data_IF_115065858440
#
_entry.id   IF_115065858440
#
_cell.length_a   1.000
_cell.length_b   1.000
_cell.length_c   1.000
_cell.angle_alpha   90.00
_cell.angle_beta   90.00
_cell.angle_gamma   90.00
#
_symmetry.space_group_name_H-M   'P 1'
#
loop_
_entity.id
_entity.type
_entity.pdbx_description
1 polymer ?
#
# COMPACT_ATOMS: atom_id res chain seq x y z
N UNK A 1 -50.80 16.54 25.23
CA UNK A 1 -49.78 15.99 24.93
C UNK A 1 -49.12 16.73 24.09
N UNK A 2 -47.75 16.89 23.91
CA UNK A 2 -47.08 18.05 23.48
C UNK A 2 -46.40 17.54 21.87
N UNK A 3 -47.29 18.68 21.26
CA UNK A 3 -46.63 18.12 19.45
C UNK A 3 -45.33 17.76 19.29
N UNK A 4 -44.18 18.87 20.37
CA UNK A 4 -42.78 18.60 20.09
C UNK A 4 -42.22 17.14 20.36
N UNK A 5 -43.38 16.27 21.21
CA UNK A 5 -43.01 15.25 22.05
C UNK A 5 -43.13 14.13 20.86
N UNK A 6 -43.92 13.99 20.29
CA UNK A 6 -44.43 13.33 18.86
C UNK A 6 -43.38 14.08 17.63
N UNK A 7 -43.36 14.67 17.49
CA UNK A 7 -42.01 15.13 16.59
C UNK A 7 -40.69 14.62 16.60
N UNK A 8 -39.92 15.06 18.25
CA UNK A 8 -39.11 13.84 18.56
C UNK A 8 -39.04 12.12 18.56
N UNK A 9 -40.18 11.78 18.94
CA UNK A 9 -40.43 10.52 18.67
C UNK A 9 -40.29 9.78 17.49
N UNK A 10 -41.17 10.82 16.61
CA UNK A 10 -40.95 10.04 15.34
C UNK A 10 -39.59 10.34 14.75
N UNK A 11 -38.97 11.44 14.74
CA UNK A 11 -37.42 11.73 14.56
C UNK A 11 -36.26 10.77 14.87
N UNK A 12 -36.67 10.24 16.09
CA UNK A 12 -35.78 8.84 16.81
C UNK A 12 -36.32 7.56 16.14
N UNK A 13 -37.43 7.35 16.09
CA UNK A 13 -38.09 6.56 15.30
C UNK A 13 -37.38 5.84 13.17
N UNK A 14 -37.40 7.44 13.08
CA UNK A 14 -36.89 7.48 11.57
C UNK A 14 -35.71 7.20 11.23
N UNK A 15 -34.75 7.45 12.89
CA UNK A 15 -33.56 7.57 12.67
C UNK A 15 -33.04 5.81 13.12
N UNK A 16 -33.50 5.67 13.99
CA UNK A 16 -34.08 4.35 14.79
C UNK A 16 -33.92 2.97 13.63
N UNK A 17 -34.88 3.54 13.24
CA UNK A 17 -35.37 2.66 11.69
C UNK A 17 -34.41 2.49 10.37
N UNK A 18 -33.57 3.73 10.10
CA UNK A 18 -32.69 4.51 9.27
C UNK A 18 -31.10 3.80 9.79
N UNK A 19 -30.69 3.69 10.75
CA UNK A 19 -29.18 3.39 11.65
C UNK A 19 -29.45 2.35 12.55
N UNK A 20 -30.63 1.47 12.60
CA UNK A 20 -30.98 0.32 14.37
C UNK A 20 -30.31 1.53 15.00
N UNK A 21 -30.36 0.47 16.38
CA UNK A 21 -30.24 1.36 17.54
C UNK A 21 -28.81 1.38 17.78
N UNK A 22 -28.65 2.76 18.45
CA UNK A 22 -27.22 3.03 18.87
C UNK A 22 -26.01 1.99 19.08
N UNK A 23 -26.73 0.84 19.98
CA UNK A 23 -25.86 -0.37 20.80
C UNK A 23 -25.92 -1.05 18.94
N UNK A 24 -26.25 -1.27 18.36
CA UNK A 24 -26.36 -1.91 17.14
C UNK A 24 -25.05 -1.04 16.12
N UNK A 25 -25.15 0.04 16.17
CA UNK A 25 -24.17 0.82 15.41
C UNK A 25 -22.93 0.86 16.33
N UNK A 26 -23.14 0.71 17.59
CA UNK A 26 -21.14 1.08 18.17
C UNK A 26 -20.90 -0.57 17.88
N UNK A 27 -21.95 -1.56 17.68
CA UNK A 27 -20.94 -3.01 17.47
C UNK A 27 -20.60 -3.01 15.97
N UNK A 28 -21.33 -2.43 15.26
CA UNK A 28 -20.74 -2.25 13.99
C UNK A 28 -19.47 -1.87 13.47
N UNK A 29 -19.54 -0.21 14.23
CA UNK A 29 -18.26 0.79 13.88
C UNK A 29 -17.36 0.30 14.80
N UNK A 30 -17.46 -0.77 15.58
CA UNK A 30 -16.70 -1.72 16.86
C UNK A 30 -15.91 -2.90 15.16
N UNK A 31 -16.74 -3.21 14.69
CA UNK A 31 -16.38 -4.10 13.88
C UNK A 31 -15.40 -3.70 12.34
N UNK A 32 -16.15 -2.43 12.17
CA UNK A 32 -15.52 -1.44 10.81
C UNK A 32 -13.87 -1.16 11.61
N UNK A 33 -13.84 -1.02 12.69
CA UNK A 33 -12.61 -0.50 13.21
C UNK A 33 -11.57 -1.46 13.16
N UNK A 34 -11.89 -2.47 13.68
CA UNK A 34 -11.21 -4.02 14.02
C UNK A 34 -10.60 -4.46 12.87
N UNK A 35 -11.45 -4.19 11.45
CA UNK A 35 -10.95 -4.32 10.18
C UNK A 35 -9.90 -3.26 9.81
N UNK A 36 -8.54 -4.18 9.53
CA UNK A 36 -7.69 -3.66 8.53
C UNK A 36 -7.57 -4.71 7.91
N UNK A 37 -6.81 -4.27 6.38
CA UNK A 37 -6.32 -5.08 5.39
C UNK A 37 -4.65 -6.11 5.67
N UNK A 38 -5.02 -7.28 5.73
CA UNK A 38 -3.87 -7.85 5.82
C UNK A 38 -2.96 -8.05 4.48
N UNK A 39 -1.97 -8.42 5.27
CA UNK A 39 -0.50 -8.19 4.47
C UNK A 39 -0.90 -9.48 3.34
N UNK A 40 -1.10 -8.96 2.23
CA UNK A 40 -1.63 -10.27 1.07
C UNK A 40 -2.95 -10.48 0.81
N UNK A 41 -4.19 -9.58 1.30
CA UNK A 41 -5.33 -9.57 1.00
C UNK A 41 -5.45 -8.59 -0.16
N UNK A 42 -6.31 -9.32 -1.37
CA UNK A 42 -6.67 -8.49 -2.34
C UNK A 42 -7.34 -7.18 -1.62
N UNK A 43 -7.45 -5.92 -2.58
CA UNK A 43 -8.89 -5.01 -2.02
C UNK A 43 -9.56 -5.40 -2.36
N UNK A 44 -10.15 -5.96 -3.83
CA UNK A 44 -11.43 -6.67 -4.11
C UNK A 44 -11.86 -7.71 -2.74
N UNK A 45 -11.31 -8.61 -1.84
CA UNK A 45 -11.29 -9.45 -0.94
C UNK A 45 -11.80 -8.13 0.56
N UNK A 46 -10.69 -7.34 0.49
CA UNK A 46 -11.40 -5.95 1.55
C UNK A 46 -12.81 -5.67 0.96
N UNK A 47 -12.92 -5.05 -0.33
CA UNK A 47 -14.29 -4.14 -0.41
C UNK A 47 -15.77 -5.31 -0.75
N UNK A 48 -15.55 -6.69 -0.39
CA UNK A 48 -16.44 -7.45 -0.12
C UNK A 48 -16.64 -7.54 1.21
N UNK A 49 -15.93 -8.26 2.26
CA UNK A 49 -16.03 -8.04 3.20
C UNK A 49 -16.87 -6.74 4.17
N UNK A 50 -16.27 -5.72 3.64
CA UNK A 50 -16.77 -4.34 4.04
C UNK A 50 -18.06 -4.29 3.46
N UNK A 51 -18.85 -5.06 2.45
CA UNK A 51 -20.04 -4.81 1.63
C UNK A 51 -20.90 -6.10 2.23
N UNK A 52 -20.40 -7.37 2.60
CA UNK A 52 -20.93 -7.97 3.44
C UNK A 52 -21.32 -7.50 5.32
N UNK A 53 -21.13 -6.42 5.78
CA UNK A 53 -21.54 -5.80 6.56
C UNK A 53 -23.07 -5.18 6.44
N UNK A 54 -23.28 -4.24 5.21
CA UNK A 54 -24.65 -3.62 5.27
C UNK A 54 -24.93 -3.48 4.06
N UNK A 55 -25.70 -3.66 3.13
CA UNK A 55 -26.34 -2.80 1.45
C UNK A 55 -27.17 -1.75 1.84
N UNK A 56 -27.11 -0.52 2.93
CA UNK A 56 -27.78 0.69 3.19
C UNK A 56 -26.23 1.95 2.39
N UNK A 57 -27.18 2.65 1.63
CA UNK A 57 -26.46 3.91 0.96
C UNK A 57 -26.10 4.70 1.80
N UNK A 58 -26.42 4.42 3.24
CA UNK A 58 -25.58 5.86 4.05
C UNK A 58 -24.56 5.15 5.07
N UNK A 59 -24.30 3.75 5.00
CA UNK A 59 -23.35 2.69 5.11
C UNK A 59 -21.89 2.45 4.46
N UNK A 60 -22.50 2.44 3.20
CA UNK A 60 -21.64 3.00 2.20
C UNK A 60 -20.91 4.43 2.09
N UNK A 61 -21.24 5.12 2.56
CA UNK A 61 -20.14 6.54 2.86
C UNK A 61 -19.23 6.36 4.08
N UNK A 62 -20.05 5.53 5.16
CA UNK A 62 -18.94 5.15 5.70
C UNK A 62 -17.91 3.98 5.92
N UNK A 63 -18.46 3.24 4.97
CA UNK A 63 -17.73 1.99 4.55
C UNK A 63 -16.44 2.30 3.98
N UNK A 64 -16.80 3.40 2.63
CA UNK A 64 -15.37 3.88 1.89
C UNK A 64 -14.70 5.45 2.98
N UNK A 65 -15.09 5.71 3.88
CA UNK A 65 -14.30 6.33 5.30
C UNK A 65 -13.46 5.08 5.58
N UNK A 66 -14.13 3.96 5.87
CA UNK A 66 -12.84 3.17 6.83
C UNK A 66 -11.96 2.51 5.90
N UNK A 67 -12.29 1.98 4.12
CA UNK A 67 -11.40 1.83 3.06
C UNK A 67 -10.20 2.85 3.26
N UNK A 68 -10.56 3.81 2.78
CA UNK A 68 -9.47 5.06 3.38
C UNK A 68 -7.97 5.69 3.73
N UNK A 69 -9.31 4.39 5.64
CA UNK A 69 -8.20 4.90 6.70
C UNK A 69 -7.09 3.34 6.26
N UNK A 70 -7.62 2.33 5.35
CA UNK A 70 -6.74 0.71 5.06
C UNK A 70 -5.72 1.31 4.11
N UNK A 71 -5.67 1.85 3.03
CA UNK A 71 -4.90 2.12 2.37
C UNK A 71 -4.28 3.37 1.92
N UNK A 72 -3.09 3.57 1.44
CA UNK A 72 -1.59 4.13 0.98
C UNK A 72 -2.51 5.72 0.67
N UNK A 73 -1.97 6.64 1.18
CA UNK A 73 -2.75 7.89 1.02
C UNK A 73 -2.59 8.73 -0.82
N UNK A 74 -2.12 7.94 -1.57
CA UNK A 74 -1.73 8.48 -3.10
C UNK A 74 -2.80 7.62 -3.78
N UNK A 75 -3.43 6.57 -3.59
CA UNK A 75 -4.73 5.72 -3.66
C UNK A 75 -5.88 6.78 -3.05
N UNK A 76 -5.94 7.08 -2.36
CA UNK A 76 -6.85 7.92 -1.44
C UNK A 76 -7.01 9.05 -2.06
N UNK A 77 -6.28 10.17 -2.79
CA UNK A 77 -6.70 10.80 -3.29
C UNK A 77 -6.80 10.48 -4.43
N UNK A 78 -6.32 9.96 -5.29
CA UNK A 78 -6.95 9.57 -6.58
C UNK A 78 -8.60 9.33 -6.60
N UNK A 79 -8.84 8.36 -5.59
CA UNK A 79 -10.43 7.87 -5.37
C UNK A 79 -11.29 9.26 -5.12
N UNK A 80 -10.88 10.19 -4.44
CA UNK A 80 -11.16 11.53 -3.99
C UNK A 80 -11.34 12.51 -5.37
N UNK A 81 -9.79 12.60 -6.36
CA UNK A 81 -9.97 13.04 -7.80
C UNK A 81 -11.19 12.30 -8.98
N UNK A 82 -11.66 11.36 -8.59
CA UNK A 82 -12.87 10.43 -9.27
C UNK A 82 -14.03 10.66 -8.46
N UNK A 83 -14.16 11.39 -7.84
CA UNK A 83 -15.71 11.44 -6.97
C UNK A 83 -16.14 10.28 -6.45
N UNK A 84 -15.30 9.40 -6.33
CA UNK A 84 -15.99 7.93 -5.98
C UNK A 84 -16.85 7.85 -5.21
N UNK A 85 -18.54 7.34 -5.22
CA UNK A 85 -19.27 7.03 -4.50
C UNK A 85 -19.90 5.98 -3.79
N UNK A 86 -19.12 4.81 -3.93
CA UNK A 86 -19.39 3.20 -3.57
C UNK A 86 -18.15 2.90 -3.63
N UNK A 87 -18.29 1.69 -2.48
CA UNK A 87 -16.71 0.89 -2.23
C UNK A 87 -16.46 0.01 -3.66
N UNK A 88 -17.46 -0.26 -4.59
CA UNK A 88 -16.62 -0.93 -5.67
C UNK A 88 -16.05 0.08 -6.75
N UNK A 89 -16.25 1.65 -6.93
CA UNK A 89 -15.69 2.13 -7.77
C UNK A 89 -14.32 2.05 -7.20
N UNK A 90 -14.00 2.99 -5.49
CA UNK A 90 -12.96 2.84 -5.19
C UNK A 90 -12.42 1.65 -5.16
N UNK A 91 -12.65 0.52 -5.64
CA UNK A 91 -11.78 -1.20 -5.06
C UNK A 91 -11.41 -1.19 -6.49
N UNK A 92 -12.24 -0.82 -7.88
CA UNK A 92 -11.62 -1.43 -8.91
C UNK A 92 -10.55 -0.09 -9.51
N UNK A 93 -10.88 0.75 -8.80
CA UNK A 93 -9.86 2.05 -9.38
C UNK A 93 -8.31 1.25 -8.70
N UNK A 94 -8.26 0.97 -7.27
CA UNK A 94 -7.06 0.52 -6.69
C UNK A 94 -6.40 -0.98 -7.15
N UNK A 95 -7.38 -1.77 -7.59
CA UNK A 95 -6.66 -2.63 -7.87
C UNK A 95 -6.45 -2.35 -9.50
N UNK A 96 -7.06 -2.02 -10.42
CA UNK A 96 -6.23 -1.17 -11.00
C UNK A 96 -4.60 -0.70 -11.60
N UNK A 97 -4.84 0.31 -10.56
CA UNK A 97 -3.47 0.96 -10.13
C UNK A 97 -2.64 0.29 -9.87
N UNK A 98 -3.24 -1.03 -8.32
CA UNK A 98 -1.83 -1.96 -8.15
C UNK A 98 -1.17 -2.77 -8.88
N UNK A 99 -2.47 -3.20 -10.20
CA UNK A 99 -2.35 -4.35 -11.32
C UNK A 99 -1.12 -2.85 -12.17
N UNK A 100 -0.75 -1.97 -12.33
CA UNK A 100 -0.64 -1.60 -13.19
C UNK A 100 1.25 -0.97 -13.18
N UNK A 101 0.98 -1.00 -11.27
CA UNK A 101 1.96 -0.22 -11.04
C UNK A 101 3.11 -1.99 -10.33
N UNK A 102 2.65 -3.04 -10.25
CA UNK A 102 3.49 -3.78 -10.52
C UNK A 102 3.91 -4.37 -11.60
N UNK A 103 2.79 -4.30 -12.67
CA UNK A 103 3.53 -4.13 -14.02
C UNK A 103 4.64 -3.20 -14.82
N UNK A 104 4.38 -2.51 -14.66
CA UNK A 104 5.73 -0.92 -14.43
C UNK A 104 6.65 -1.51 -14.01
N UNK A 105 6.58 -2.11 -12.10
CA UNK A 105 7.93 -2.48 -11.64
C UNK A 105 8.46 -4.01 -12.83
N UNK A 106 7.83 -4.73 -12.93
CA UNK A 106 8.33 -5.84 -13.78
C UNK A 106 8.97 -5.26 -15.14
N UNK A 107 7.96 -4.36 -15.63
CA UNK A 107 8.74 -4.29 -16.89
C UNK A 107 10.36 -2.96 -16.71
N UNK A 108 10.21 -2.45 -16.03
CA UNK A 108 11.40 -1.49 -15.82
C UNK A 108 12.82 -2.61 -15.13
N UNK A 109 12.18 -3.88 -14.53
CA UNK A 109 13.26 -4.91 -14.21
C UNK A 109 13.90 -5.38 -15.44
N UNK A 110 13.11 -5.86 -16.16
CA UNK A 110 13.40 -6.23 -16.90
C UNK A 110 14.01 -5.51 -18.67
N UNK A 111 13.94 -4.26 -18.85
CA UNK A 111 14.18 -3.42 -19.38
C UNK A 111 15.88 -3.11 -19.52
N UNK A 112 16.07 -2.91 -18.22
CA UNK A 112 17.64 -2.55 -17.43
C UNK A 112 18.07 -3.67 -16.39
N UNK A 113 18.14 -4.54 -17.21
CA UNK A 113 18.75 -6.04 -16.35
C UNK A 113 20.07 -5.26 -15.12
N UNK A 114 20.88 -4.47 -15.71
CA UNK A 114 21.93 -4.13 -15.10
C UNK A 114 21.83 -3.77 -13.76
N UNK A 115 19.95 -2.75 -13.19
CA UNK A 115 19.59 -2.22 -12.54
C UNK A 115 19.39 -2.85 -11.15
N UNK A 116 19.07 -4.40 -11.43
CA UNK A 116 19.14 -5.79 -11.00
C UNK A 116 20.14 -6.39 -9.95
N UNK A 117 21.61 -5.95 -10.72
CA UNK A 117 22.96 -6.56 -10.12
C UNK A 117 22.73 -4.95 -9.31
N UNK A 118 23.00 -4.11 -9.29
CA UNK A 118 23.41 -2.68 -8.67
C UNK A 118 22.75 -2.19 -7.78
N UNK A 119 21.32 -2.26 -7.72
CA UNK A 119 19.86 -2.26 -6.62
C UNK A 119 20.04 -2.81 -5.46
N UNK A 120 20.60 -4.31 -5.18
CA UNK A 120 21.20 -4.45 -3.83
C UNK A 120 22.08 -3.87 -3.26
N UNK A 121 22.97 -3.73 -3.71
CA UNK A 121 24.43 -2.51 -3.64
C UNK A 121 24.47 -1.20 -3.07
N UNK A 122 23.10 -0.57 -3.67
CA UNK A 122 22.53 0.77 -3.31
C UNK A 122 21.98 1.03 -1.67
N UNK A 123 21.79 -0.58 -1.45
CA UNK A 123 20.42 -0.76 -0.03
C UNK A 123 21.79 -0.25 0.89
N UNK A 124 21.32 0.21 2.32
CA UNK A 124 22.07 0.83 3.04
C UNK A 124 22.76 0.02 3.84
N UNK A 125 22.27 -1.40 4.19
CA UNK A 125 22.62 -2.55 5.01
C UNK A 125 24.27 -2.64 3.77
N UNK A 126 23.76 -3.48 2.71
CA UNK A 126 25.08 -3.99 1.63
C UNK A 126 26.09 -3.06 1.28
N UNK A 127 25.69 -1.58 1.08
CA UNK A 127 26.53 -0.66 0.88
C UNK A 127 27.76 0.07 2.31
N UNK A 128 26.74 -0.13 3.37
CA UNK A 128 27.58 0.10 4.37
C UNK A 128 28.16 -1.36 4.99
N UNK A 129 28.19 -2.29 4.85
CA UNK A 129 29.30 -3.30 5.12
C UNK A 129 30.70 -2.77 3.92
N UNK A 130 30.08 -3.11 2.73
CA UNK A 130 31.21 -3.19 1.83
C UNK A 130 32.38 -1.19 1.91
N UNK A 131 31.48 -0.36 2.52
CA UNK A 131 32.16 1.09 2.98
C UNK A 131 33.20 0.87 4.63
N UNK A 132 32.46 0.03 5.30
CA UNK A 132 33.18 -0.73 6.35
C UNK A 132 34.12 -1.42 6.30
N UNK A 133 34.42 -2.30 5.49
CA UNK A 133 35.39 -3.04 4.96
C UNK A 133 36.46 -2.37 4.30
N UNK A 134 36.22 -1.26 3.42
CA UNK A 134 37.08 -0.64 2.48
C UNK A 134 38.01 0.23 3.23
N UNK A 135 36.96 0.67 4.57
CA UNK A 135 37.69 1.82 5.15
C UNK A 135 38.74 1.07 6.46
N UNK A 136 38.31 0.13 6.89
CA UNK A 136 38.83 -0.87 7.60
C UNK A 136 40.27 -1.39 6.74
N UNK A 137 40.19 -1.68 5.52
CA UNK A 137 41.08 -2.14 4.75
C UNK A 137 42.35 -0.39 4.50
N UNK A 138 41.96 0.51 4.37
CA UNK A 138 42.61 1.15 3.60
C UNK A 138 43.11 2.36 5.01
N UNK A 139 42.32 2.21 5.87
CA UNK A 139 42.69 3.55 6.88
C UNK A 139 42.67 2.88 8.53
N UNK A 140 42.59 1.68 8.59
CA UNK A 140 42.40 0.66 9.53
C UNK A 140 41.68 1.52 10.30
N UNK A 141 40.61 2.08 9.94
CA UNK A 141 39.63 2.78 10.99
C UNK A 141 38.91 1.18 11.20
N UNK A 142 37.93 1.68 12.55
CA UNK A 142 37.25 0.34 13.47
C UNK A 142 35.86 0.33 12.27
N UNK A 143 36.16 -0.57 11.21
CA UNK A 143 34.89 -0.84 10.38
C UNK A 143 33.39 -1.10 11.01
N UNK A 144 33.22 -1.12 12.73
CA UNK A 144 31.77 -1.16 13.16
C UNK A 144 31.40 -0.05 13.40
N UNK A 145 32.24 1.08 13.59
CA UNK A 145 31.88 2.67 13.76
C UNK A 145 31.58 3.23 12.27
N UNK A 146 32.13 3.17 11.59
CA UNK A 146 32.07 3.19 10.03
C UNK A 146 31.20 2.90 9.35
N UNK A 147 30.36 1.74 9.89
CA UNK A 147 28.69 1.28 9.56
C UNK A 147 28.02 1.91 9.93
N UNK A 148 28.09 2.22 11.47
CA UNK A 148 26.75 2.97 12.26
C UNK A 148 26.65 4.12 11.92
N UNK A 149 28.42 4.84 11.52
CA UNK A 149 27.71 6.38 11.22
C UNK A 149 26.79 6.54 9.77
N UNK A 150 27.27 5.29 8.81
CA UNK A 150 26.50 5.24 7.15
C UNK A 150 25.52 5.39 7.34
N UNK A 151 25.17 4.28 8.17
CA UNK A 151 23.35 3.69 8.69
C UNK A 151 23.15 4.84 9.06
N UNK A 152 23.79 5.89 10.28
CA UNK A 152 22.78 7.20 10.60
C UNK A 152 22.96 8.03 10.01
N UNK A 153 23.47 8.31 8.96
CA UNK A 153 23.56 8.95 7.87
C UNK A 153 22.64 8.84 6.44
N UNK A 154 22.47 7.81 6.22
CA UNK A 154 21.50 6.91 5.10
C UNK A 154 20.18 7.09 5.79
N UNK A 155 19.85 6.73 7.15
CA UNK A 155 18.49 7.44 8.00
C UNK A 155 18.03 8.45 7.68
N UNK A 156 19.02 9.36 8.40
CA UNK A 156 18.82 10.90 8.14
C UNK A 156 18.50 10.91 6.88
N UNK A 157 19.32 11.33 5.45
CA UNK A 157 18.67 11.10 3.99
C UNK A 157 17.29 10.45 3.79
N UNK A 158 17.12 9.82 4.21
CA UNK A 158 15.89 9.08 3.93
C UNK A 158 14.68 9.54 4.65
N UNK A 159 14.91 10.08 5.73
CA UNK A 159 14.02 10.84 6.34
C UNK A 159 13.77 12.20 5.64
N UNK A 160 14.98 12.51 5.42
CA UNK A 160 14.80 14.07 4.55
C UNK A 160 13.89 14.27 3.33
N UNK A 161 14.19 13.06 2.61
CA UNK A 161 13.75 12.94 1.46
C UNK A 161 11.97 12.53 1.34
N UNK A 162 11.78 11.71 2.42
CA UNK A 162 9.90 11.61 2.50
C UNK A 162 9.87 13.31 3.04
N UNK A 163 10.45 14.01 3.75
CA UNK A 163 10.34 15.01 4.03
C UNK A 163 9.94 16.03 2.91
N UNK A 164 10.75 15.81 2.14
CA UNK A 164 11.02 17.45 1.04
C UNK A 164 9.67 16.55 -0.16
N UNK A 165 9.54 14.72 -0.46
CA UNK A 165 8.33 14.28 -1.08
C UNK A 165 6.93 14.81 -0.58
N UNK A 166 6.64 14.58 0.67
CA UNK A 166 5.30 14.95 1.22
C UNK A 166 5.36 16.45 0.81
N UNK A 167 6.06 17.68 1.19
CA UNK A 167 5.58 18.98 1.05
C UNK A 167 5.43 19.53 2.55
N UNK A 168 5.20 18.17 3.81
CA UNK A 168 4.65 18.97 4.87
C UNK A 168 5.04 18.13 6.34
N UNK A 169 4.33 18.36 7.19
CA UNK A 169 4.43 17.66 8.47
C UNK A 169 3.78 16.04 8.30
N UNK A 170 4.65 15.22 8.23
CA UNK A 170 4.20 13.77 8.36
C UNK A 170 3.21 13.53 8.93
N UNK A 171 2.41 12.17 8.62
CA UNK A 171 1.33 12.23 9.70
C UNK A 171 1.81 10.95 10.81
N UNK A 172 3.18 9.98 10.90
CA UNK A 172 3.31 9.41 11.38
C UNK A 172 4.62 9.74 12.81
N UNK A 173 4.86 9.14 13.45
CA UNK A 173 6.52 9.24 14.39
C UNK A 173 7.33 8.97 14.14
N UNK A 174 8.29 9.73 14.29
CA UNK A 174 9.89 9.55 14.51
C UNK A 174 9.72 8.07 14.68
N UNK A 175 9.55 7.43 15.62
CA UNK A 175 9.97 5.80 15.85
C UNK A 175 8.53 5.24 14.48
N UNK A 176 7.47 5.56 14.35
CA UNK A 176 6.69 4.53 13.83
C UNK A 176 8.11 4.67 11.77
N UNK A 177 8.51 5.67 11.83
CA UNK A 177 9.46 5.51 10.63
C UNK A 177 10.51 5.16 10.82
N UNK A 178 11.06 5.06 12.01
CA UNK A 178 12.53 3.69 12.28
C UNK A 178 11.71 2.53 11.87
N UNK A 179 10.52 1.86 12.40
CA UNK A 179 10.89 0.81 12.53
C UNK A 179 9.87 0.43 11.00
N UNK A 180 9.39 1.46 10.38
CA UNK A 180 9.20 1.39 8.50
C UNK A 180 10.29 1.16 7.81
N UNK A 181 11.23 2.20 8.45
CA UNK A 181 12.82 1.86 7.85
C UNK A 181 13.70 0.66 7.83
N UNK A 182 13.79 -0.07 9.02
CA UNK A 182 14.12 -0.80 9.35
C UNK A 182 13.14 -2.55 8.44
N UNK A 183 11.90 -2.23 8.46
CA UNK A 183 10.91 -3.43 7.63
C UNK A 183 11.29 -3.55 6.33
N UNK A 184 11.63 -1.98 5.64
CA UNK A 184 11.93 -1.86 4.26
C UNK A 184 13.30 -2.50 4.25
N UNK A 185 14.57 -2.20 4.82
CA UNK A 185 15.52 -2.69 4.29
C UNK A 185 15.68 -3.74 4.15
N UNK A 186 14.71 -4.86 5.49
CA UNK A 186 15.22 -6.32 5.68
C UNK A 186 13.90 -6.98 4.26
N UNK A 187 12.43 -6.22 4.34
CA UNK A 187 11.84 -7.36 2.94
C UNK A 187 12.29 -6.68 1.85
N UNK A 188 13.07 -5.30 1.77
CA UNK A 188 12.92 -5.02 0.16
C UNK A 188 13.93 -6.24 -0.99
N UNK A 189 15.03 -6.59 -0.06
CA UNK A 189 16.02 -7.77 -1.35
C UNK A 189 15.12 -8.72 -1.52
N UNK A 190 14.11 -8.99 -0.65
CA UNK A 190 12.95 -9.93 -0.78
C UNK A 190 12.05 -10.15 -1.78
N UNK A 191 11.19 -8.59 -1.96
CA UNK A 191 10.26 -8.55 -2.73
C UNK A 191 11.04 -8.29 -4.20
N UNK A 192 12.15 -7.79 -4.10
CA UNK A 192 13.11 -7.77 -5.65
C UNK A 192 13.73 -9.21 -6.02
N UNK A 193 14.09 -10.19 -5.40
CA UNK A 193 14.21 -11.91 -5.54
C UNK A 193 12.41 -12.13 -6.10
N UNK A 194 11.55 -12.03 -5.35
CA UNK A 194 10.06 -12.50 -5.76
C UNK A 194 9.79 -11.98 -7.13
N UNK A 195 9.67 -11.08 -7.57
CA UNK A 195 9.55 -10.08 -8.55
C UNK A 195 10.20 -10.62 -9.97
N UNK A 196 11.39 -11.51 -9.30
CA UNK A 196 12.45 -11.58 -10.72
C UNK A 196 11.55 -13.26 -10.69
N UNK A 197 11.27 -14.07 -10.27
CA UNK A 197 11.00 -15.39 -10.55
C UNK A 197 9.55 -15.37 -10.94
N UNK A 198 8.77 -14.43 -11.37
CA UNK A 198 7.77 -14.06 -12.15
C UNK A 198 7.85 -13.42 -13.17
N UNK A 199 8.14 -13.68 -14.15
CA UNK A 199 7.92 -12.57 -15.52
C UNK A 199 6.50 -12.67 -16.28
N UNK A 200 5.42 -12.77 -15.63
CA UNK A 200 4.26 -13.15 -16.21
C UNK A 200 3.70 -11.30 -15.91
N UNK A 201 3.51 -11.17 -16.81
CA UNK A 201 2.28 -9.12 -16.50
C UNK A 201 1.03 -9.43 -17.56
N UNK A 202 0.32 -9.03 -17.09
CA UNK A 202 -1.52 -9.43 -17.53
C UNK A 202 -1.99 -7.88 -18.22
N UNK A 203 -1.35 -7.57 -19.01
CA UNK A 203 -1.77 -6.43 -19.35
C UNK A 203 -3.18 -6.43 -20.28
N UNK A 204 -4.01 -5.89 -20.18
CA UNK A 204 -5.35 -5.76 -20.34
C UNK A 204 -5.94 -7.38 -20.40
N UNK A 205 -6.10 -7.79 -21.32
CA UNK A 205 -6.79 -9.48 -21.17
C UNK A 205 -5.65 -9.98 -22.11
N UNK A 206 -4.24 -9.41 -22.13
CA UNK A 206 -3.48 -10.44 -22.76
C UNK A 206 -2.33 -10.92 -21.88
N UNK A 207 -1.39 -11.99 -21.77
CA UNK A 207 -0.50 -11.96 -20.97
C UNK A 207 0.45 -12.21 -21.76
N UNK A 208 1.46 -11.74 -21.04
CA UNK A 208 2.88 -11.10 -21.72
C UNK A 208 3.70 -11.71 -20.43
N UNK A 209 4.95 -12.54 -21.35
CA UNK A 209 5.76 -13.01 -20.86
C UNK A 209 7.42 -11.85 -20.97
N UNK A 210 7.74 -11.81 -20.10
CA UNK A 210 9.04 -10.16 -20.16
C UNK A 210 10.32 -11.08 -20.35
N UNK A 211 11.19 -10.91 -21.70
CA UNK A 211 12.45 -11.57 -21.36
C UNK A 211 13.40 -10.25 -21.20
N UNK A 212 14.49 -10.63 -20.68
CA UNK A 212 15.76 -9.77 -20.33
C UNK A 212 15.95 -8.89 -21.78
N UNK A 213 15.85 -7.34 -21.43
CA UNK A 213 16.50 -6.50 -22.89
C UNK A 213 15.12 -5.75 -22.66
N UNK A 214 13.82 -6.14 -22.52
CA UNK A 214 12.95 -5.11 -22.65
C UNK A 214 11.89 -5.92 -23.73
N UNK A 215 12.49 -7.72 -24.42
CA UNK A 215 11.40 -7.77 -25.01
C UNK A 215 10.12 -8.20 -24.69
N UNK A 216 9.00 -8.48 -25.22
CA UNK A 216 7.82 -8.57 -24.47
C UNK A 216 7.51 -10.06 -25.87
N UNK A 217 6.87 -10.90 -24.91
CA UNK A 217 6.31 -11.55 -26.22
C UNK A 217 5.07 -12.54 -25.24
N UNK A 218 3.65 -12.35 -26.31
CA UNK A 218 2.41 -12.71 -25.97
C UNK A 218 2.53 -14.16 -26.15
N UNK A 219 1.68 -14.55 -24.41
CA UNK A 219 1.71 -16.16 -24.43
C UNK A 219 -0.10 -16.11 -25.22
N UNK A 220 0.44 -16.29 -26.76
CA UNK A 220 -1.38 -16.52 -26.92
C UNK A 220 -1.75 -17.53 -26.43
N UNK A 221 -2.87 -17.30 -25.84
CA UNK A 221 -3.71 -18.42 -25.27
C UNK A 221 -4.19 -19.72 -26.19
N UNK A 222 -3.73 -20.96 -26.49
CA UNK A 222 -3.96 -22.10 -27.09
C UNK A 222 -5.35 -21.74 -26.84
N UNK A 223 -6.29 -21.78 -28.00
CA UNK A 223 -6.97 -21.92 -28.59
C UNK A 223 -7.43 -23.38 -28.01
N UNK A 224 -8.21 -23.93 -26.94
CA UNK A 224 -8.48 -25.44 -27.41
C UNK A 224 -9.75 -25.58 -28.17
N UNK A 225 -9.31 -26.39 -28.85
CA UNK A 225 -10.40 -26.49 -29.82
C UNK A 225 -11.08 -27.63 -29.13
#
# INVERSE_FOLDING_TARGET
>A
MNADLMVYILLVRRLEERFGSVRQQNRWLSRFEMRTRNSGETVAALGDDLRQIDDSLAQEVLALNQLYKSIPIEMKCRCEDRECKTVADAVDIIERYEALLGEWCKLRTSMTPATIFFEPFSQCIVQGCLNAWAMSYLFNFTGSVVFLVHCLVWFLLDYILIRVIEGGPLPFSKFEFLVGWIINEVTYPGVILRSHFDPKIVWRNHQFKLKWGGTVEELHSKQTV
#
